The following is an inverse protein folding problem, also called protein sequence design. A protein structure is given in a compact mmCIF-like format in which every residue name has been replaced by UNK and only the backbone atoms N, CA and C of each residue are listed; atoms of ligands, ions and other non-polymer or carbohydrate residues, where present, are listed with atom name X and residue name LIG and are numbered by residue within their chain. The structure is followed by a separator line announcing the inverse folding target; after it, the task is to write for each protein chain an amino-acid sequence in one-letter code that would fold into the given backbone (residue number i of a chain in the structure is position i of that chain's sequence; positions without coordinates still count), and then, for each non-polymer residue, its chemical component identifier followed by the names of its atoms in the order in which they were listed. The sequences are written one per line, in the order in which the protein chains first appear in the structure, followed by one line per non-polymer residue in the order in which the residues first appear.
data_IF_473290598941
#
_entry.id   IF_473290598941
#
_cell.length_a   1.000
_cell.length_b   1.000
_cell.length_c   1.000
_cell.angle_alpha   90.00
_cell.angle_beta   90.00
_cell.angle_gamma   90.00
#
_symmetry.space_group_name_H-M   'P 1'
#
loop_
_entity.id
_entity.type
_entity.pdbx_description
1 polymer ?
#
# COMPACT_ATOMS: atom_id res chain seq x y z
N UNK A 1 32.92 -16.87 -31.05
CA UNK A 1 32.07 -16.42 -31.76
C UNK A 1 30.75 -16.24 -30.73
N UNK A 2 29.85 -17.55 -30.76
CA UNK A 2 28.74 -17.40 -30.22
C UNK A 2 28.56 -17.05 -28.42
N UNK A 3 29.23 -17.94 -27.40
CA UNK A 3 29.56 -17.15 -26.53
C UNK A 3 29.80 -15.68 -25.69
N UNK A 4 30.10 -14.71 -26.91
CA UNK A 4 30.04 -13.03 -26.67
C UNK A 4 28.90 -12.73 -27.02
N UNK A 5 28.38 -13.19 -27.88
CA UNK A 5 26.59 -12.65 -27.96
C UNK A 5 25.69 -12.84 -27.11
N UNK A 6 25.79 -13.79 -26.12
CA UNK A 6 24.77 -14.26 -25.22
C UNK A 6 25.01 -13.40 -24.08
N UNK A 7 26.59 -13.09 -24.07
CA UNK A 7 26.63 -12.15 -22.60
C UNK A 7 26.06 -10.40 -23.22
N UNK A 8 26.38 -10.13 -24.28
CA UNK A 8 25.82 -8.78 -24.75
C UNK A 8 24.53 -8.62 -24.59
N UNK A 9 23.78 -9.68 -25.65
CA UNK A 9 22.32 -9.52 -25.17
C UNK A 9 21.33 -9.57 -23.80
N UNK A 10 22.49 -10.47 -23.02
CA UNK A 10 22.27 -10.90 -21.60
C UNK A 10 22.49 -9.56 -20.63
N UNK A 11 23.46 -8.84 -20.89
CA UNK A 11 23.79 -7.01 -20.41
C UNK A 11 22.51 -6.36 -21.28
N UNK A 12 22.30 -6.21 -22.13
CA UNK A 12 21.31 -5.11 -22.97
C UNK A 12 19.86 -5.66 -22.30
N UNK A 13 19.60 -6.84 -21.97
CA UNK A 13 18.37 -7.24 -21.10
C UNK A 13 18.21 -6.69 -19.57
N UNK A 14 19.66 -6.88 -19.14
CA UNK A 14 19.75 -6.43 -17.67
C UNK A 14 19.79 -4.97 -17.66
N UNK A 15 20.13 -4.04 -18.64
CA UNK A 15 20.08 -2.39 -18.89
C UNK A 15 18.93 -1.73 -19.12
N UNK A 16 18.06 -2.48 -20.08
CA UNK A 16 16.82 -2.41 -20.42
C UNK A 16 15.62 -2.16 -19.41
N UNK A 17 15.95 -2.96 -18.40
CA UNK A 17 15.12 -3.29 -16.49
C UNK A 17 15.31 -2.10 -15.89
N UNK A 18 16.59 -1.44 -16.32
CA UNK A 18 16.77 -0.58 -15.45
C UNK A 18 16.22 1.13 -15.68
N UNK A 19 14.81 1.30 -14.62
CA UNK A 19 14.05 2.83 -14.42
C UNK A 19 13.07 2.76 -15.44
N UNK A 20 12.23 2.24 -15.42
CA UNK A 20 10.01 2.71 -15.61
C UNK A 20 10.67 3.29 -13.97
N UNK A 21 10.73 4.28 -14.00
CA UNK A 21 10.19 4.94 -12.79
C UNK A 21 8.70 5.10 -12.22
N UNK A 22 8.18 4.61 -11.10
CA UNK A 22 7.05 4.22 -10.91
C UNK A 22 6.17 5.64 -11.04
N UNK A 23 5.12 6.51 -10.86
CA UNK A 23 4.55 7.36 -11.40
C UNK A 23 3.54 7.72 -10.29
N UNK A 24 3.70 8.71 -9.11
CA UNK A 24 2.83 9.06 -8.97
C UNK A 24 2.22 10.33 -9.08
N UNK A 25 0.59 9.97 -9.12
CA UNK A 25 -0.16 11.25 -9.24
C UNK A 25 -0.72 11.90 -8.22
N UNK A 26 0.14 12.98 -7.73
CA UNK A 26 -0.45 13.31 -6.51
C UNK A 26 -1.82 14.76 -6.97
N UNK A 27 -2.77 14.68 -5.36
CA UNK A 27 -3.76 15.50 -5.65
C UNK A 27 -3.26 16.86 -4.48
N UNK A 28 -3.82 17.83 -4.60
CA UNK A 28 -3.75 18.99 -3.62
C UNK A 28 -4.57 18.53 -2.84
N UNK A 29 -5.60 18.02 -3.27
CA UNK A 29 -7.40 17.74 -2.11
C UNK A 29 -6.83 16.82 -1.20
N UNK A 30 -5.66 15.75 -1.45
CA UNK A 30 -5.57 14.90 -0.31
C UNK A 30 -4.52 15.46 0.68
N UNK A 31 -3.61 16.45 -0.10
CA UNK A 31 -2.53 17.28 0.60
C UNK A 31 -3.03 17.94 1.92
N UNK A 32 -4.21 18.54 0.98
CA UNK A 32 -5.20 19.39 2.10
C UNK A 32 -5.56 18.62 3.55
N UNK A 33 -5.94 17.71 3.21
CA UNK A 33 -6.79 16.40 4.25
C UNK A 33 -5.37 16.29 5.45
N UNK A 34 -4.09 15.64 4.40
CA UNK A 34 -2.84 15.33 5.06
C UNK A 34 -2.92 16.58 6.32
N UNK A 35 -2.54 18.20 5.98
CA UNK A 35 -2.60 19.11 6.67
C UNK A 35 -3.33 19.46 7.90
N UNK A 36 -4.87 18.96 7.62
CA UNK A 36 -5.67 19.63 8.26
C UNK A 36 -6.08 18.23 9.78
N UNK A 37 -5.06 16.81 9.61
CA UNK A 37 -5.24 16.20 10.70
C UNK A 37 -4.77 16.66 11.71
N UNK A 38 -5.13 16.77 13.10
CA UNK A 38 -4.49 16.83 14.39
C UNK A 38 -3.21 16.86 14.26
N UNK A 39 -2.40 18.02 15.18
CA UNK A 39 -0.67 17.60 15.10
C UNK A 39 -0.40 16.00 15.76
N UNK A 40 -0.87 15.54 16.74
CA UNK A 40 -0.82 14.04 17.51
C UNK A 40 -0.95 13.31 16.38
N UNK A 41 -1.34 13.31 15.13
CA UNK A 41 -1.45 12.32 14.60
C UNK A 41 -1.02 12.33 13.15
N UNK A 42 -0.45 13.69 12.85
CA UNK A 42 -0.51 14.20 11.31
C UNK A 42 0.62 13.25 11.11
N UNK A 43 1.82 12.90 11.74
CA UNK A 43 3.43 12.27 11.25
C UNK A 43 2.44 10.84 11.34
N UNK A 44 2.13 9.90 12.02
CA UNK A 44 1.41 8.70 11.98
C UNK A 44 0.80 7.99 10.88
N UNK A 45 -0.10 9.74 10.47
CA UNK A 45 -1.07 9.43 9.18
C UNK A 45 -0.05 9.74 7.98
N UNK A 46 0.98 10.45 7.52
CA UNK A 46 1.96 11.07 6.95
C UNK A 46 3.17 9.89 6.93
N UNK A 47 2.96 8.93 8.11
CA UNK A 47 4.16 7.51 8.03
C UNK A 47 3.48 6.52 7.42
N UNK A 48 1.98 6.38 7.05
CA UNK A 48 1.11 5.43 6.69
C UNK A 48 1.48 5.71 4.62
N UNK A 49 1.06 7.28 4.50
CA UNK A 49 1.52 7.61 3.30
C UNK A 49 2.86 7.22 2.43
N UNK A 50 3.95 7.65 3.50
CA UNK A 50 5.10 7.37 2.69
C UNK A 50 4.79 5.85 2.68
N UNK A 51 4.61 5.10 3.45
CA UNK A 51 4.49 3.23 3.54
C UNK A 51 3.95 2.82 2.06
N UNK A 52 2.99 3.53 1.63
CA UNK A 52 2.17 3.00 0.57
C UNK A 52 3.11 3.73 -0.67
N UNK A 53 3.31 4.60 -0.19
CA UNK A 53 4.14 5.23 -1.67
C UNK A 53 5.35 4.20 -2.25
N UNK A 54 6.21 3.81 -0.69
CA UNK A 54 7.35 2.85 -0.76
C UNK A 54 7.13 1.73 -1.62
N UNK A 55 6.22 1.27 -0.55
CA UNK A 55 5.41 -0.18 -1.43
C UNK A 55 5.51 -0.09 -2.59
N UNK A 56 4.61 1.02 -3.31
CA UNK A 56 4.16 0.96 -4.36
C UNK A 56 5.73 0.92 -5.57
N UNK A 57 6.73 1.69 -4.99
CA UNK A 57 7.77 1.78 -6.01
C UNK A 57 8.97 0.58 -6.03
N UNK A 58 8.89 -0.20 -4.87
CA UNK A 58 9.29 -1.65 -4.69
C UNK A 58 8.59 -2.84 -5.27
N UNK A 59 7.45 -2.43 -5.56
CA UNK A 59 6.27 -3.26 -6.11
C UNK A 59 6.79 -3.73 -7.36
N UNK A 60 7.38 -4.44 -7.93
CA UNK A 60 7.49 -4.95 -9.50
C UNK A 60 5.86 -5.44 -10.10
N UNK A 61 5.77 -4.40 -11.08
CA UNK A 61 3.93 -4.24 -11.76
C UNK A 61 3.24 -3.24 -11.55
N UNK A 62 3.42 -2.85 -10.42
CA UNK A 62 2.97 -1.36 -10.20
C UNK A 62 3.79 -0.54 -10.87
N UNK A 63 3.54 0.36 -12.13
CA UNK A 63 3.93 1.47 -13.07
C UNK A 63 3.77 2.78 -12.38
N UNK A 64 1.86 2.71 -11.71
CA UNK A 64 1.61 4.01 -11.26
C UNK A 64 0.55 3.82 -10.27
N UNK A 65 0.86 5.19 -9.44
CA UNK A 65 -0.02 5.11 -8.00
C UNK A 65 -0.53 6.50 -7.90
N UNK A 66 -1.95 6.38 -8.27
CA UNK A 66 -2.78 7.51 -8.23
C UNK A 66 -3.10 8.11 -6.26
N UNK A 67 -2.83 9.01 -6.21
CA UNK A 67 -3.57 9.66 -5.01
C UNK A 67 -5.01 10.27 -5.30
N UNK A 68 -6.23 9.96 -4.26
CA UNK A 68 -7.27 10.74 -4.56
C UNK A 68 -8.22 11.02 -3.29
N UNK A 69 -9.24 11.53 -3.44
CA UNK A 69 -10.55 11.09 -1.96
C UNK A 69 -11.53 10.25 -2.34
N UNK A 70 -11.38 9.46 -1.36
CA UNK A 70 -12.90 8.90 -2.12
C UNK A 70 -13.51 9.00 -0.34
N UNK A 71 -15.20 9.35 -0.50
CA UNK A 71 -15.44 9.60 0.87
C UNK A 71 -14.96 10.44 1.66
N UNK A 72 -14.22 11.63 1.28
CA UNK A 72 -13.17 12.07 2.18
C UNK A 72 -12.34 11.76 2.65
N UNK A 73 -12.08 10.59 2.30
CA UNK A 73 -10.55 10.05 3.19
C UNK A 73 -9.37 9.80 1.87
N UNK A 74 -8.32 10.12 1.86
CA UNK A 74 -6.99 9.55 1.11
C UNK A 74 -7.22 8.56 0.88
N UNK A 75 -6.78 8.11 -0.57
CA UNK A 75 -7.13 6.71 -1.00
C UNK A 75 -5.69 7.13 -2.22
N UNK A 76 -5.46 5.16 -2.41
CA UNK A 76 -4.41 4.93 -3.34
C UNK A 76 -5.20 4.43 -4.45
N UNK A 77 -4.62 4.29 -5.58
CA UNK A 77 -6.05 3.60 -6.66
C UNK A 77 -4.48 2.93 -7.71
N UNK A 78 -3.87 1.86 -7.79
CA UNK A 78 -3.34 1.40 -9.18
C UNK A 78 -4.48 0.71 -9.82
N UNK A 79 -3.45 0.36 -11.33
CA UNK A 79 -4.85 -0.35 -12.04
C UNK A 79 -5.27 -1.11 -11.80
N UNK A 80 -4.26 -2.55 -11.26
CA UNK A 80 -4.12 -3.65 -10.87
C UNK A 80 -4.79 -4.20 -9.28
N UNK A 81 -4.95 -2.78 -8.64
CA UNK A 81 -5.36 -2.88 -7.41
C UNK A 81 -6.11 -2.85 -6.86
N UNK A 82 -6.75 -3.50 -5.62
CA UNK A 82 -8.15 -3.01 -4.74
C UNK A 82 -7.57 -1.87 -3.98
N UNK A 83 -8.49 -0.73 -4.10
CA UNK A 83 -8.44 0.58 -3.95
C UNK A 83 -7.86 0.75 -2.05
N UNK A 84 -6.65 0.87 -1.78
CA UNK A 84 -6.78 1.17 -0.42
C UNK A 84 -6.69 2.74 -0.17
N UNK A 85 -7.50 2.66 1.28
CA UNK A 85 -7.91 4.56 2.00
C UNK A 85 -6.91 4.03 3.49
N UNK A 86 -7.25 5.04 3.97
CA UNK A 86 -6.60 5.65 5.14
C UNK A 86 -7.51 6.63 5.33
N UNK A 87 -7.41 7.13 7.09
CA UNK A 87 -8.30 7.72 7.99
C UNK A 87 -7.71 7.94 9.49
N UNK A 88 -8.16 9.27 9.81
CA UNK A 88 -8.27 9.10 11.39
C UNK A 88 -9.78 9.87 11.84
N UNK A 89 -9.99 9.37 13.15
CA UNK A 89 -11.66 10.01 12.82
C UNK A 89 -11.63 10.44 14.44
N UNK A 90 -12.06 11.97 14.53
CA UNK A 90 -12.40 12.18 15.93
C UNK A 90 -13.12 11.72 17.15
N UNK A 91 -14.08 10.83 16.15
CA UNK A 91 -15.00 10.06 17.21
C UNK A 91 -14.34 8.78 17.82
N UNK A 92 -12.70 8.38 17.83
CA UNK A 92 -12.10 7.39 17.65
C UNK A 92 -10.44 8.02 17.62
N UNK A 93 -10.18 9.32 18.95
CA UNK A 93 -8.96 9.72 18.50
C UNK A 93 -7.37 9.45 18.65
N UNK A 94 -7.83 7.99 19.78
CA UNK A 94 -6.62 7.45 19.89
C UNK A 94 -5.99 6.52 18.71
N UNK A 95 -6.63 6.18 18.16
CA UNK A 95 -6.11 5.48 17.00
C UNK A 95 -6.51 5.95 15.72
N UNK A 96 -5.96 5.47 14.40
CA UNK A 96 -5.85 5.52 13.00
C UNK A 96 -6.09 4.19 11.78
N UNK A 97 -6.51 4.16 11.37
CA UNK A 97 -6.62 3.33 10.10
C UNK A 97 -6.42 3.23 8.38
N UNK A 98 -6.24 1.82 8.29
CA UNK A 98 -6.09 1.56 7.20
C UNK A 98 -6.76 1.10 6.15
N UNK A 99 -8.26 1.28 5.38
CA UNK A 99 -9.49 0.51 4.90
C UNK A 99 -9.01 -0.26 3.44
N UNK A 100 -9.73 -1.68 3.82
CA UNK A 100 -9.54 -2.03 2.35
C UNK A 100 -11.09 -2.89 1.58
N UNK A 101 -10.78 -2.88 1.00
CA UNK A 101 -12.62 -3.14 0.55
C UNK A 101 -12.84 -4.22 0.70
N UNK A 102 -14.08 -4.32 1.64
CA UNK A 102 -14.61 -5.40 2.48
C UNK A 102 -15.37 -6.91 2.32
N UNK A 103 -15.70 -6.51 0.45
CA UNK A 103 -15.94 -7.71 -0.60
C UNK A 103 -14.72 -8.48 -0.95
N UNK A 104 -13.59 -8.20 -0.48
CA UNK A 104 -12.11 -8.75 -1.01
C UNK A 104 -11.98 -10.12 -0.26
N UNK A 105 -10.75 -10.30 -0.19
CA UNK A 105 -9.93 -11.32 1.07
C UNK A 105 -8.80 -10.98 1.34
N UNK A 106 -8.84 -9.45 1.52
CA UNK A 106 -7.86 -9.12 2.07
C UNK A 106 -7.43 -9.08 3.52
N UNK A 107 -7.95 -8.38 4.37
CA UNK A 107 -8.40 -8.61 5.53
C UNK A 107 -8.36 -10.01 6.26
N UNK A 108 -9.27 -10.64 5.74
CA UNK A 108 -9.38 -11.84 6.18
C UNK A 108 -8.00 -12.50 6.03
N UNK A 109 -7.37 -12.42 4.31
CA UNK A 109 -5.79 -13.32 4.41
C UNK A 109 -5.24 -12.41 5.46
N UNK A 110 -5.14 -11.54 5.28
CA UNK A 110 -3.99 -10.88 6.47
C UNK A 110 -4.66 -11.32 8.28
N UNK A 111 -5.25 -11.81 8.45
CA UNK A 111 -5.48 -12.04 9.90
C UNK A 111 -4.99 -13.54 10.31
N UNK A 112 -5.56 -14.22 8.50
CA UNK A 112 -4.78 -15.53 9.01
C UNK A 112 -3.58 -15.82 8.71
N UNK A 113 -2.53 -14.89 7.69
CA UNK A 113 -1.07 -14.60 7.85
C UNK A 113 -0.57 -13.94 9.15
N UNK A 114 -1.07 -12.87 9.45
CA UNK A 114 -0.21 -12.48 10.55
C UNK A 114 -1.25 -12.14 11.41
N UNK A 115 -1.83 -12.67 12.19
CA UNK A 115 -3.13 -13.12 13.58
C UNK A 115 -2.68 -11.55 14.31
N UNK A 116 -2.01 -12.15 15.47
CA UNK A 116 -2.18 -10.97 16.13
C UNK A 116 -1.10 -9.98 16.11
N UNK A 117 -0.35 -9.68 14.66
CA UNK A 117 0.74 -8.53 14.33
C UNK A 117 -0.58 -7.71 13.95
N UNK A 118 -1.38 -7.67 13.87
CA UNK A 118 -2.49 -6.07 13.73
C UNK A 118 -3.72 -6.82 14.55
N UNK A 119 -4.15 -5.22 14.96
CA UNK A 119 -5.73 -5.40 15.27
C UNK A 119 -6.76 -4.96 13.63
N UNK A 120 -7.82 -5.72 13.84
CA UNK A 120 -8.72 -5.73 12.73
C UNK A 120 -9.93 -5.36 13.19
N UNK A 121 -10.81 -4.22 12.36
CA UNK A 121 -11.90 -4.31 12.93
C UNK A 121 -12.92 -4.51 11.03
N UNK A 122 -13.33 -5.61 11.58
CA UNK A 122 -14.39 -6.63 10.86
C UNK A 122 -13.31 -6.99 9.54
N UNK A 123 -13.87 -7.02 8.43
CA UNK A 123 -13.49 -7.79 7.13
C UNK A 123 -12.76 -6.22 6.27
N UNK A 124 -12.74 -4.91 6.68
CA UNK A 124 -12.45 -3.68 5.85
C UNK A 124 -10.89 -2.96 6.37
N UNK A 125 -10.84 -3.35 7.92
CA UNK A 125 -9.40 -2.07 8.66
C UNK A 125 -8.43 -3.29 8.80
N UNK A 126 -7.28 -2.52 8.89
CA UNK A 126 -6.39 -2.69 9.97
C UNK A 126 -6.40 -1.44 10.81
N UNK A 127 -6.57 -1.64 12.11
CA UNK A 127 -6.16 -0.13 13.09
C UNK A 127 -5.26 -0.45 13.59
N UNK A 128 -4.22 1.43 13.99
CA UNK A 128 -3.41 1.57 14.69
C UNK A 128 -3.80 2.05 16.26
N UNK A 129 -3.23 1.76 17.56
CA UNK A 129 -3.38 3.06 18.44
C UNK A 129 -2.32 3.82 18.25
N UNK A 130 -2.23 4.57 18.14
CA UNK A 130 -1.50 5.92 18.56
C UNK A 130 0.46 6.01 19.36
N UNK A 131 -0.22 5.11 20.41
CA UNK A 131 1.47 4.83 21.28
C UNK A 131 2.05 3.60 20.96
N UNK A 132 1.54 2.70 19.76
CA UNK A 132 2.15 1.36 19.22
C UNK A 132 2.93 1.81 18.09
N UNK A 133 4.30 1.43 17.68
CA UNK A 133 4.82 1.15 16.74
C UNK A 133 3.74 0.31 15.16
N UNK A 134 4.08 1.21 14.24
CA UNK A 134 3.79 0.11 13.13
C UNK A 134 4.89 -1.33 13.03
N UNK A 135 4.06 -2.27 12.57
CA UNK A 135 5.04 -3.69 12.00
C UNK A 135 5.26 -3.12 10.64
N UNK A 136 6.17 -2.43 10.17
CA UNK A 136 6.30 -1.87 8.90
C UNK A 136 6.61 -3.42 7.55
N UNK A 137 7.29 -4.06 7.87
CA UNK A 137 7.43 -5.27 7.19
C UNK A 137 6.36 -5.96 7.01
N UNK A 138 5.37 -6.44 7.49
CA UNK A 138 4.64 -6.79 8.13
C UNK A 138 3.14 -6.01 6.90
N UNK A 139 3.21 -4.60 7.41
CA UNK A 139 2.06 -3.70 6.66
C UNK A 139 2.54 -4.04 5.07
N UNK A 140 3.97 -3.65 5.06
CA UNK A 140 4.17 -3.59 3.55
C UNK A 140 3.57 -4.61 2.69
N UNK A 141 3.51 -5.79 3.35
CA UNK A 141 2.96 -7.49 2.04
C UNK A 141 1.80 -7.08 2.42
N UNK A 142 0.71 -6.38 3.41
CA UNK A 142 -0.60 -6.03 3.46
C UNK A 142 -0.81 -5.31 2.21
N UNK A 143 0.04 -4.02 1.92
CA UNK A 143 0.15 -2.99 1.43
C UNK A 143 0.31 -3.80 0.00
N UNK A 144 1.41 -4.32 -0.27
CA UNK A 144 1.77 -4.80 -1.76
C UNK A 144 0.53 -5.55 -2.54
N UNK A 145 -0.17 -6.47 -1.61
CA UNK A 145 -1.43 -7.46 -1.63
C UNK A 145 -2.33 -6.57 -2.18
N UNK A 146 -3.02 -5.60 -1.55
CA UNK A 146 -3.57 -4.30 -1.84
C UNK A 146 -3.40 -4.20 -3.19
N UNK A 147 -2.22 -3.30 -3.66
CA UNK A 147 -1.92 -2.68 -4.92
C UNK A 147 -1.91 -3.57 -5.93
N UNK A 148 -1.81 -4.70 -5.73
CA UNK A 148 -1.44 -5.81 -6.76
C UNK A 148 -2.90 -7.15 -6.63
N UNK A 149 -3.57 -6.72 -6.16
CA UNK A 149 -5.19 -7.65 -6.06
C UNK A 149 -5.74 -8.46 -6.73
N UNK A 150 -5.98 -7.60 -7.83
CA UNK A 150 -6.83 -8.51 -8.90
C UNK A 150 -5.61 -9.16 -9.86
N UNK A 151 -4.16 -9.34 -9.49
CA UNK A 151 -3.64 -10.06 -9.76
C UNK A 151 -2.94 -10.90 -8.99
N UNK A 152 -3.27 -11.38 -7.82
CA UNK A 152 -2.59 -12.10 -6.88
C UNK A 152 -4.39 -12.96 -5.83
N UNK A 153 -5.22 -12.51 -6.44
CA UNK A 153 -6.78 -12.93 -5.81
C UNK A 153 -6.50 -14.27 -5.84
N UNK A 154 -6.09 -15.00 -7.03
CA UNK A 154 -6.09 -16.70 -6.63
C UNK A 154 -5.28 -17.44 -6.47
N UNK A 155 -4.30 -16.14 -5.76
CA UNK A 155 -3.08 -17.36 -4.80
C UNK A 155 -4.09 -17.25 -3.44
N UNK A 156 -3.52 -18.72 -2.40
CA UNK A 156 -4.37 -19.09 -1.72
C UNK A 156 -4.20 -17.96 -0.46
N UNK A 157 -2.97 -17.18 -0.03
CA UNK A 157 -2.73 -16.10 1.01
C UNK A 157 -2.17 -15.03 0.03
N UNK A 158 -2.55 -14.71 -0.98
CA UNK A 158 -2.97 -13.39 -1.77
C UNK A 158 -0.93 -13.21 -2.43
N UNK A 159 -0.62 -14.17 -2.21
CA UNK A 159 1.18 -14.18 -2.69
C UNK A 159 1.82 -13.91 -1.53
N UNK A 160 1.43 -13.59 -0.30
CA UNK A 160 2.42 -13.42 0.95
C UNK A 160 2.63 -14.30 1.36
#
# INVERSE_FOLDING_TARGET
MKKRKKLIIKTMYLSVNLNIKMKVTKNPKVDAVFANYPAFVRDKMQQLRELVIETAEETTGVSELEETLKWGEPSFVTKNGSTLRMDWKEKTPDQYAMYFQCTSRLVDTFRLVFDHTFQYEGKRAIVFQLNQKIPVNELKECIKASLMYHKVKHLETLGI
#
